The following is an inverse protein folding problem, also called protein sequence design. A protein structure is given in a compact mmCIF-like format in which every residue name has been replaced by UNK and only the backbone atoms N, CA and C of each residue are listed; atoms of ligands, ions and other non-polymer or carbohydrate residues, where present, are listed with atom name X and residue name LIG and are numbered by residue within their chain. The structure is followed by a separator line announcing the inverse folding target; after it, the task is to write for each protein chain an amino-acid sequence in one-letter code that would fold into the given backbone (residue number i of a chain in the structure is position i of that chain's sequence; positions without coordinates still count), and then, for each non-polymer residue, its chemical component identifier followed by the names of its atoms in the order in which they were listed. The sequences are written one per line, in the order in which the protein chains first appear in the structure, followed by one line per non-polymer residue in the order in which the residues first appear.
data_IF_398108297284
#
_entry.id   IF_398108297284
#
_cell.length_a   1.000
_cell.length_b   1.000
_cell.length_c   1.000
_cell.angle_alpha   90.00
_cell.angle_beta   90.00
_cell.angle_gamma   90.00
#
_symmetry.space_group_name_H-M   'P 1'
#
loop_
_entity.id
_entity.type
_entity.pdbx_description
1 polymer ?
#
# COMPACT_ATOMS: atom_id res chain seq x y z
N UNK A 1 -13.71 3.67 4.16
CA UNK A 1 -15.46 3.64 3.72
C UNK A 1 -15.88 2.60 3.18
N UNK A 2 -15.25 1.28 2.42
CA UNK A 2 -15.77 0.23 1.77
C UNK A 2 -15.67 -1.21 3.05
N UNK A 3 -14.96 -1.06 4.07
CA UNK A 3 -14.86 -1.80 5.05
C UNK A 3 -16.01 -1.70 5.73
N UNK A 4 -16.51 -0.92 6.34
CA UNK A 4 -17.58 -0.22 7.25
C UNK A 4 -19.09 -0.25 6.24
N UNK A 5 -19.21 -0.22 4.90
CA UNK A 5 -20.35 -1.07 4.65
C UNK A 5 -20.90 -2.42 4.53
N UNK A 6 -19.54 -3.05 5.40
CA UNK A 6 -20.34 -4.65 4.93
C UNK A 6 -19.90 -5.00 6.55
N UNK A 7 -19.52 -4.21 7.76
CA UNK A 7 -19.24 -4.80 8.92
C UNK A 7 -20.31 -3.77 9.53
N UNK A 8 -21.22 -2.84 9.31
CA UNK A 8 -22.10 -2.02 10.06
C UNK A 8 -21.97 -1.33 11.05
N UNK A 9 -22.01 -0.08 11.01
CA UNK A 9 -21.74 1.23 11.26
C UNK A 9 -23.52 1.62 12.06
N UNK A 10 -24.18 0.51 13.01
CA UNK A 10 -25.17 0.89 13.90
C UNK A 10 -25.10 1.95 14.58
N UNK A 11 -24.92 3.17 14.14
CA UNK A 11 -25.41 4.14 15.00
C UNK A 11 -26.56 4.65 16.10
N UNK A 12 -26.15 4.21 17.47
CA UNK A 12 -27.62 4.60 18.11
C UNK A 12 -26.85 5.37 19.04
N UNK A 13 -26.70 6.39 19.73
CA UNK A 13 -26.85 7.48 20.58
C UNK A 13 -26.56 6.58 21.78
N UNK A 14 -25.63 6.40 22.34
CA UNK A 14 -25.28 5.48 23.88
C UNK A 14 -23.78 5.83 24.18
N UNK A 15 -23.44 6.02 25.50
CA UNK A 15 -22.63 6.17 25.88
C UNK A 15 -21.19 5.14 25.85
N UNK A 16 -19.91 5.92 25.91
CA UNK A 16 -18.85 4.65 25.67
C UNK A 16 -18.93 3.79 26.70
N UNK A 17 -19.41 2.52 26.67
CA UNK A 17 -19.33 1.24 26.75
C UNK A 17 -18.01 0.72 25.68
N UNK A 18 -16.84 -0.08 26.46
CA UNK A 18 -15.73 -0.81 25.65
C UNK A 18 -16.54 -1.91 24.64
N UNK A 19 -17.02 -1.67 23.70
CA UNK A 19 -17.30 -2.64 22.68
C UNK A 19 -16.30 -3.83 22.41
N UNK A 20 -15.92 -4.64 22.50
CA UNK A 20 -14.90 -5.70 21.99
C UNK A 20 -15.62 -6.21 21.05
N UNK A 21 -15.03 -5.38 19.83
CA UNK A 21 -15.87 -5.52 18.42
C UNK A 21 -14.63 -7.08 17.86
N UNK A 22 -15.16 -8.00 18.04
CA UNK A 22 -14.36 -9.00 17.06
C UNK A 22 -14.04 -8.95 15.41
N UNK A 23 -12.98 -8.96 15.13
CA UNK A 23 -12.70 -8.83 13.40
C UNK A 23 -12.87 -10.50 13.30
N UNK A 24 -13.12 -10.88 12.34
CA UNK A 24 -12.76 -12.65 12.14
C UNK A 24 -12.06 -12.29 10.27
N UNK A 25 -11.43 -12.98 10.08
CA UNK A 25 -10.31 -13.41 9.21
C UNK A 25 -9.54 -14.34 8.67
N UNK A 26 -9.06 -14.72 7.92
CA UNK A 26 -8.27 -16.30 7.63
C UNK A 26 -6.04 -15.12 7.75
N UNK A 27 -5.75 -16.07 7.57
CA UNK A 27 -4.06 -15.84 7.58
C UNK A 27 -3.48 -16.99 7.07
N UNK A 28 -2.13 -17.04 6.61
CA UNK A 28 -1.62 -17.94 5.65
C UNK A 28 -0.28 -18.33 6.59
N UNK A 29 0.22 -19.13 7.52
CA UNK A 29 1.19 -19.32 7.79
C UNK A 29 2.44 -19.94 6.52
N UNK A 30 3.43 -18.77 6.64
CA UNK A 30 4.29 -18.32 5.40
C UNK A 30 5.87 -19.21 5.66
N UNK A 31 6.23 -19.57 7.29
CA UNK A 31 7.25 -20.18 7.70
C UNK A 31 7.08 -20.78 9.15
N UNK A 32 7.72 -21.93 9.01
CA UNK A 32 7.44 -22.78 10.02
C UNK A 32 7.61 -22.43 11.36
N UNK A 33 7.91 -21.57 11.99
CA UNK A 33 8.76 -20.45 12.94
C UNK A 33 7.36 -19.60 13.51
N UNK A 34 6.12 -19.92 12.77
CA UNK A 34 5.28 -19.25 13.09
C UNK A 34 5.00 -17.68 12.75
N UNK A 35 5.37 -17.50 11.20
CA UNK A 35 5.13 -16.15 10.25
C UNK A 35 3.88 -16.34 9.47
N UNK A 36 2.89 -15.45 9.49
CA UNK A 36 1.54 -15.60 9.48
C UNK A 36 1.27 -14.54 8.64
N UNK A 37 0.92 -14.24 7.36
CA UNK A 37 0.34 -13.20 7.01
C UNK A 37 -1.10 -13.11 6.30
N UNK A 38 -1.88 -12.23 6.64
CA UNK A 38 -3.26 -12.05 6.85
C UNK A 38 -3.34 -10.41 6.05
N UNK A 39 -4.55 -9.54 6.08
CA UNK A 39 -4.61 -8.47 5.34
C UNK A 39 -4.65 -7.56 6.58
N UNK A 40 -4.33 -6.56 6.58
CA UNK A 40 -4.06 -4.93 7.01
C UNK A 40 -5.13 -4.76 8.02
N UNK A 41 -6.36 -5.04 6.92
CA UNK A 41 -7.57 -4.39 7.77
C UNK A 41 -8.20 -5.49 8.71
N UNK A 42 -7.64 -7.08 8.86
CA UNK A 42 -8.56 -7.75 9.48
C UNK A 42 -7.86 -7.93 10.79
N UNK A 43 -6.38 -6.81 11.08
CA UNK A 43 -6.12 -6.63 12.01
C UNK A 43 -6.05 -5.34 12.36
N UNK A 44 -6.50 -4.12 11.77
CA UNK A 44 -6.22 -3.03 12.28
C UNK A 44 -7.65 -2.31 13.14
N UNK A 45 -6.45 -2.03 14.41
CA UNK A 45 -7.24 -1.41 15.47
C UNK A 45 -7.35 -2.34 16.73
N UNK A 46 -6.81 -3.95 16.61
CA UNK A 46 -6.95 -5.05 17.46
C UNK A 46 -6.02 -4.78 18.19
N UNK A 47 -6.35 -4.88 19.50
CA UNK A 47 -5.77 -4.59 20.69
C UNK A 47 -5.48 -6.13 21.02
N UNK A 48 -6.13 -7.12 20.96
CA UNK A 48 -5.48 -8.41 20.98
C UNK A 48 -5.61 -9.28 19.59
N UNK A 49 -4.97 -9.70 19.33
CA UNK A 49 -4.79 -10.62 17.91
C UNK A 49 -4.37 -11.91 18.35
N UNK A 50 -5.79 -13.03 18.11
CA UNK A 50 -5.45 -14.52 18.45
C UNK A 50 -5.32 -15.11 16.99
N UNK A 51 -4.65 -16.16 17.08
CA UNK A 51 -4.68 -17.30 15.91
C UNK A 51 -4.93 -18.74 16.17
N UNK A 52 -6.63 -18.78 15.49
CA UNK A 52 -6.57 -20.21 15.83
C UNK A 52 -6.39 -21.29 14.63
N UNK A 53 -5.54 -22.50 15.08
CA UNK A 53 -5.34 -23.48 14.12
C UNK A 53 -6.18 -24.02 13.49
N UNK A 54 -6.50 -24.75 12.23
CA UNK A 54 -7.07 -25.77 12.14
C UNK A 54 -7.54 -26.69 13.28
N UNK A 55 -6.31 -27.87 13.51
CA UNK A 55 -6.46 -28.40 15.19
C UNK A 55 -7.23 -27.75 16.64
N UNK A 56 -7.36 -26.36 16.03
CA UNK A 56 -8.20 -25.82 17.11
C UNK A 56 -7.09 -25.04 18.27
N UNK A 57 -5.68 -25.21 18.22
CA UNK A 57 -5.11 -24.45 19.18
C UNK A 57 -5.10 -23.30 18.88
N UNK A 58 -5.11 -22.25 19.84
CA UNK A 58 -4.89 -21.13 19.79
C UNK A 58 -3.62 -20.29 20.30
N UNK A 59 -3.19 -19.60 19.48
CA UNK A 59 -1.95 -18.63 20.33
C UNK A 59 -2.31 -17.18 20.09
N UNK A 60 -1.79 -16.42 20.82
CA UNK A 60 -1.45 -14.71 20.88
C UNK A 60 -0.52 -14.78 19.68
N UNK A 61 -0.73 -13.80 19.34
CA UNK A 61 0.42 -13.21 18.18
C UNK A 61 0.65 -11.96 18.25
N UNK A 62 1.89 -11.72 17.86
CA UNK A 62 1.99 -10.25 17.51
C UNK A 62 2.24 -9.93 16.27
N UNK A 63 1.91 -8.17 16.42
CA UNK A 63 2.09 -7.99 14.70
C UNK A 63 3.01 -7.12 14.86
N UNK A 64 4.15 -7.85 13.46
CA UNK A 64 5.56 -7.23 13.11
C UNK A 64 5.69 -6.39 12.18
N UNK A 65 4.31 -6.04 11.58
CA UNK A 65 4.33 -5.57 10.45
C UNK A 65 2.89 -5.29 10.00
N UNK A 66 2.68 -3.80 9.54
CA UNK A 66 1.26 -3.79 8.68
C UNK A 66 2.13 -2.52 7.16
N UNK A 67 0.98 -3.15 6.27
CA UNK A 67 1.15 -2.47 5.42
C UNK A 67 -0.16 -1.66 4.78
N UNK A 68 -0.74 -0.62 4.84
CA UNK A 68 -1.73 -0.27 4.63
C UNK A 68 -2.21 0.02 3.34
N UNK A 69 -0.72 0.10 2.34
CA UNK A 69 -0.60 0.60 0.73
C UNK A 69 -0.90 -0.82 0.13
N UNK A 70 -0.83 -2.22 0.45
CA UNK A 70 -1.19 -3.30 0.01
C UNK A 70 -2.18 -3.81 0.56
N UNK A 71 -2.68 -3.31 1.72
CA UNK A 71 -3.70 -4.13 2.57
C UNK A 71 -2.87 -5.67 3.34
N UNK A 72 -2.17 -5.97 3.32
CA UNK A 72 -1.12 -6.91 4.15
C UNK A 72 -0.82 -6.60 5.36
N UNK A 73 -0.60 -7.48 6.17
CA UNK A 73 0.10 -7.80 7.58
C UNK A 73 0.80 -8.66 7.95
N UNK A 74 1.88 -8.74 8.37
CA UNK A 74 2.64 -9.69 9.31
C UNK A 74 2.18 -10.14 10.41
N UNK A 75 2.33 -10.86 11.36
CA UNK A 75 2.13 -11.85 12.43
C UNK A 75 3.45 -12.81 12.85
N UNK A 76 3.33 -13.04 14.06
CA UNK A 76 4.31 -13.90 14.54
C UNK A 76 3.36 -14.51 15.75
N UNK A 77 3.56 -15.98 15.79
CA UNK A 77 3.01 -16.64 17.50
C UNK A 77 4.35 -17.45 17.77
N UNK A 78 4.32 -17.64 18.65
CA UNK A 78 5.04 -19.19 19.43
C UNK A 78 4.39 -20.30 19.26
N UNK A 79 4.81 -21.01 18.88
CA UNK A 79 4.57 -22.59 18.67
C UNK A 79 5.88 -23.21 19.49
N UNK A 80 6.32 -22.78 20.06
CA UNK A 80 7.68 -23.20 20.94
C UNK A 80 8.87 -24.05 19.90
N UNK A 81 9.34 -25.45 19.85
CA UNK A 81 9.90 -26.02 19.22
C UNK A 81 8.96 -27.10 18.15
N UNK A 82 8.34 -26.55 17.62
CA UNK A 82 7.28 -27.22 17.16
C UNK A 82 7.35 -26.39 15.76
N UNK A 83 7.41 -27.55 14.53
CA UNK A 83 7.63 -26.62 13.19
C UNK A 83 5.96 -26.74 12.13
N UNK A 84 5.34 -25.59 12.22
CA UNK A 84 3.98 -25.55 11.67
C UNK A 84 4.47 -25.80 10.67
N UNK A 85 3.18 -26.58 9.85
CA UNK A 85 2.69 -26.98 8.68
C UNK A 85 2.61 -25.21 7.49
N UNK A 86 3.63 -24.74 6.44
CA UNK A 86 3.71 -24.19 5.83
C UNK A 86 2.88 -24.13 4.25
N UNK A 87 2.47 -22.86 3.62
CA UNK A 87 2.32 -23.29 2.05
C UNK A 87 3.60 -22.77 1.51
N UNK A 88 3.96 -23.49 0.29
CA UNK A 88 5.01 -23.09 -0.72
C UNK A 88 4.82 -21.42 -1.72
N UNK A 89 5.44 -20.77 -1.13
CA UNK A 89 5.08 -19.48 -2.00
C UNK A 89 5.57 -19.42 -4.04
N UNK A 90 4.43 -19.72 -4.18
CA UNK A 90 4.47 -19.58 -5.61
C UNK A 90 5.19 -18.40 -6.21
N UNK A 91 5.18 -17.91 -7.68
CA UNK A 91 4.99 -17.17 -8.45
C UNK A 91 3.84 -16.76 -9.61
N UNK A 92 3.09 -15.58 -8.66
CA UNK A 92 2.35 -14.99 -9.43
C UNK A 92 2.31 -14.14 -10.76
N UNK A 93 3.67 -14.08 -11.40
CA UNK A 93 3.60 -13.46 -12.47
C UNK A 93 3.78 -14.86 -13.42
N UNK A 94 3.57 -16.22 -13.30
CA UNK A 94 3.55 -17.53 -14.16
C UNK A 94 1.99 -17.39 -14.21
N UNK A 95 0.84 -16.69 -13.69
CA UNK A 95 -0.14 -16.96 -13.47
C UNK A 95 -0.44 -16.80 -14.90
N UNK A 96 -1.54 -17.32 -15.54
CA UNK A 96 -2.27 -17.19 -17.29
C UNK A 96 -4.14 -16.98 -16.87
N UNK A 97 -4.64 -15.93 -17.45
CA UNK A 97 -5.83 -16.21 -17.33
C UNK A 97 -6.78 -17.34 -17.66
N UNK A 98 -7.41 -17.50 -17.26
CA UNK A 98 -7.87 -19.27 -16.97
C UNK A 98 -7.26 -20.38 -16.10
N UNK A 99 -6.04 -20.03 -15.37
CA UNK A 99 -5.76 -20.89 -14.62
C UNK A 99 -6.17 -21.10 -13.43
N UNK A 100 -6.47 -22.93 -13.36
CA UNK A 100 -7.52 -22.82 -11.99
C UNK A 100 -6.36 -22.75 -10.81
N UNK A 101 -7.45 -22.13 -9.51
CA UNK A 101 -7.18 -21.84 -8.66
C UNK A 101 -7.66 -22.13 -7.18
N UNK A 102 -7.81 -22.36 -6.00
CA UNK A 102 -8.51 -22.50 -5.06
C UNK A 102 -8.43 -21.17 -3.74
N UNK A 103 -9.83 -20.96 -3.59
CA UNK A 103 -9.89 -19.81 -2.36
C UNK A 103 -9.90 -20.73 -0.89
N UNK A 104 -9.11 -20.32 0.18
CA UNK A 104 -8.92 -21.12 1.35
C UNK A 104 -9.14 -20.18 2.22
N UNK A 105 -10.42 -19.73 2.99
CA UNK A 105 -10.40 -19.05 4.52
C UNK A 105 -11.35 -19.94 5.28
N UNK A 106 -11.93 -19.14 6.34
CA UNK A 106 -12.66 -19.48 7.36
C UNK A 106 -13.81 -18.49 7.34
N UNK A 107 -14.73 -18.17 6.07
CA UNK A 107 -15.51 -17.29 6.17
C UNK A 107 -16.75 -17.74 7.82
N UNK A 108 -17.05 -16.66 7.82
CA UNK A 108 -18.00 -16.24 9.05
C UNK A 108 -17.37 -17.13 10.31
N UNK A 109 -16.41 -17.38 10.70
CA UNK A 109 -15.89 -18.45 11.40
C UNK A 109 -16.23 -19.27 12.14
N UNK A 110 -16.78 -20.17 11.24
CA UNK A 110 -17.44 -21.57 11.27
C UNK A 110 -16.91 -23.00 11.06
N UNK A 111 -15.11 -22.66 10.67
CA UNK A 111 -14.62 -23.40 9.76
C UNK A 111 -14.17 -23.35 8.51
N UNK A 112 -12.83 -23.75 8.41
CA UNK A 112 -12.06 -23.64 7.08
C UNK A 112 -13.06 -24.18 5.80
N UNK A 113 -13.14 -23.38 5.02
CA UNK A 113 -13.55 -23.21 3.99
C UNK A 113 -12.62 -23.09 2.16
N UNK A 114 -13.18 -24.45 1.21
CA UNK A 114 -12.08 -24.07 0.10
C UNK A 114 -13.01 -24.31 -0.83
N UNK A 115 -13.48 -23.09 -1.81
CA UNK A 115 -14.17 -22.74 -2.96
C UNK A 115 -12.70 -22.68 -3.90
N UNK A 116 -13.47 -23.43 -5.57
CA UNK A 116 -12.58 -22.88 -6.25
C UNK A 116 -13.22 -22.64 -7.72
N UNK A 117 -12.22 -21.86 -9.11
CA UNK A 117 -12.48 -21.40 -9.83
C UNK A 117 -11.35 -21.38 -10.84
N UNK A 118 -11.40 -20.08 -11.05
CA UNK A 118 -10.14 -19.35 -12.47
C UNK A 118 -9.31 -18.03 -11.94
N UNK A 119 -8.59 -17.97 -12.21
CA UNK A 119 -7.91 -16.60 -12.70
C UNK A 119 -8.86 -15.80 -13.73
N UNK A 120 -9.77 -14.96 -13.27
CA UNK A 120 -10.37 -14.48 -14.17
C UNK A 120 -10.06 -13.13 -15.31
N UNK A 121 -9.08 -12.45 -14.63
CA UNK A 121 -7.88 -11.75 -14.86
C UNK A 121 -7.20 -11.03 -14.15
N UNK A 122 -5.88 -10.73 -14.72
CA UNK A 122 -4.66 -10.10 -14.12
C UNK A 122 -4.48 -8.54 -13.95
N UNK A 123 -3.74 -7.85 -13.34
CA UNK A 123 -3.64 -6.73 -13.17
C UNK A 123 -5.15 -5.81 -13.02
N UNK A 124 -6.24 -6.23 -12.00
CA UNK A 124 -7.50 -5.47 -11.63
C UNK A 124 -6.74 -4.06 -11.30
N UNK A 125 -7.13 -2.43 -11.37
CA UNK A 125 -6.50 -1.60 -10.93
C UNK A 125 -7.93 -0.98 -10.54
N UNK A 126 -8.75 -1.20 -10.51
CA UNK A 126 -9.93 -0.33 -10.32
C UNK A 126 -10.93 -0.51 -8.96
N UNK A 127 -10.21 -1.34 -8.07
CA UNK A 127 -11.26 -1.93 -6.76
C UNK A 127 -11.21 -1.17 -5.95
N UNK A 128 -10.23 0.00 -5.66
CA UNK A 128 -10.23 0.95 -4.39
C UNK A 128 -9.83 0.55 -3.31
N UNK A 129 -9.19 -0.32 -3.01
CA UNK A 129 -8.92 -1.15 -1.20
C UNK A 129 -7.75 -0.46 -0.97
N UNK A 130 -6.63 -0.56 -1.89
CA UNK A 130 -5.09 -0.72 -1.54
C UNK A 130 -4.63 0.73 -2.42
N UNK A 131 -2.90 1.48 -2.28
CA UNK A 131 -2.36 2.14 -3.40
C UNK A 131 -2.14 1.43 -4.15
N UNK A 132 -1.24 0.07 -4.18
CA UNK A 132 -1.00 -0.83 -5.37
C UNK A 132 -1.97 -1.30 -5.61
N UNK A 133 -2.76 -1.03 -6.54
CA UNK A 133 -4.28 -1.88 -7.52
C UNK A 133 -3.49 -2.80 -8.52
N UNK A 134 -3.15 -3.48 -8.14
CA UNK A 134 -2.75 -4.61 -9.03
C UNK A 134 -2.83 -6.01 -8.27
N UNK A 135 -4.01 -6.62 -8.54
CA UNK A 135 -5.10 -7.63 -8.00
C UNK A 135 -5.30 -8.88 -9.37
N UNK A 136 -4.80 -10.09 -8.65
CA UNK A 136 -5.66 -11.12 -9.32
C UNK A 136 -7.51 -11.69 -9.08
N UNK A 137 -7.87 -11.31 -10.19
CA UNK A 137 -9.02 -11.75 -10.09
C UNK A 137 -9.76 -12.86 -10.42
N UNK A 138 -10.85 -13.37 -9.56
CA UNK A 138 -11.03 -14.44 -9.94
C UNK A 138 -12.21 -14.79 -9.25
N UNK A 139 -12.90 -15.89 -10.15
CA UNK A 139 -14.08 -16.21 -9.68
C UNK A 139 -14.60 -17.19 -9.35
N UNK A 140 -13.54 -17.96 -8.27
CA UNK A 140 -13.68 -18.65 -6.93
C UNK A 140 -14.19 -17.72 -5.69
N UNK A 141 -15.32 -18.52 -4.89
CA UNK A 141 -16.07 -17.85 -4.38
C UNK A 141 -15.36 -17.11 -3.14
N UNK A 142 -15.03 -15.59 -2.95
CA UNK A 142 -15.00 -15.10 -1.91
C UNK A 142 -16.23 -14.44 -0.83
N UNK A 143 -15.71 -14.90 0.35
CA UNK A 143 -16.73 -13.98 1.23
C UNK A 143 -16.41 -13.44 2.69
N UNK A 144 -17.24 -12.91 3.18
CA UNK A 144 -16.26 -11.96 4.58
C UNK A 144 -15.83 -13.34 5.48
N UNK A 145 -14.53 -12.60 6.12
CA UNK A 145 -14.11 -13.93 6.91
C UNK A 145 -12.33 -15.15 5.58
N UNK A 146 -13.11 -15.15 4.55
CA UNK A 146 -11.80 -15.26 3.67
C UNK A 146 -11.06 -14.11 3.36
N UNK A 147 -11.49 -13.19 3.71
CA UNK A 147 -9.33 -12.29 3.88
C UNK A 147 -8.51 -12.58 4.60
N UNK A 148 -7.22 -12.28 3.85
CA UNK A 148 -6.17 -12.65 4.71
C UNK A 148 -5.84 -14.53 4.25
N UNK A 149 -7.13 -14.72 3.93
CA UNK A 149 -6.26 -16.32 3.48
C UNK A 149 -6.10 -16.70 1.86
N UNK A 150 -5.61 -17.90 1.99
CA UNK A 150 -4.55 -18.47 0.95
C UNK A 150 -5.86 -18.51 -1.35
N UNK A 151 -5.03 -18.11 -1.67
CA UNK A 151 -5.69 -18.19 -3.00
C UNK A 151 -4.26 -18.99 -3.66
N UNK A 152 -4.57 -20.28 -3.73
CA UNK A 152 -3.83 -21.42 -3.96
C UNK A 152 -3.31 -22.11 -5.35
N UNK A 153 -2.91 -22.10 -6.39
CA UNK A 153 -2.69 -22.73 -7.75
C UNK A 153 -2.51 -24.24 -7.56
N UNK A 154 -3.11 -24.71 -8.85
CA UNK A 154 -3.28 -26.32 -8.70
C UNK A 154 -2.08 -27.75 -8.07
N UNK A 155 -1.16 -26.62 -8.12
CA UNK A 155 0.22 -27.65 -7.61
C UNK A 155 0.55 -27.18 -6.21
N UNK A 156 -0.73 -26.61 -5.31
CA UNK A 156 -0.33 -26.49 -4.10
C UNK A 156 0.25 -25.07 -3.95
N UNK A 157 0.85 -24.17 -4.22
CA UNK A 157 1.78 -22.91 -3.88
C UNK A 157 0.86 -21.98 -4.00
N UNK A 158 1.06 -21.31 -3.12
CA UNK A 158 -0.05 -19.79 -2.83
C UNK A 158 0.40 -19.01 -3.96
N UNK A 159 -0.19 -18.03 -4.42
CA UNK A 159 -0.31 -17.38 -5.64
C UNK A 159 -0.91 -15.98 -5.40
N UNK A 160 -1.46 -16.13 -4.47
CA UNK A 160 -1.79 -14.72 -3.49
C UNK A 160 -2.92 -14.82 -1.90
N UNK A 161 -3.08 -13.75 -1.78
CA UNK A 161 -3.85 -13.55 -0.24
C UNK A 161 -5.39 -13.11 -0.82
N UNK A 162 -5.91 -13.56 -0.46
CA UNK A 162 -7.86 -13.22 -0.65
C UNK A 162 -8.02 -12.10 0.09
N UNK A 163 -8.26 -10.48 -0.16
CA UNK A 163 -8.77 -9.70 0.00
C UNK A 163 -10.07 -9.19 -0.10
N UNK A 164 -10.42 -8.56 -1.33
CA UNK A 164 -12.19 -8.55 -1.21
C UNK A 164 -12.75 -8.90 -2.48
N UNK A 165 -13.79 -8.54 -2.48
CA UNK A 165 -15.11 -8.86 -3.28
C UNK A 165 -15.57 -7.66 -3.91
N UNK A 166 -15.34 -7.70 -5.06
CA UNK A 166 -16.85 -6.36 -5.50
C UNK A 166 -18.41 -6.70 -5.60
N UNK A 167 -18.66 -6.45 -4.29
CA UNK A 167 -20.26 -6.65 -4.19
C UNK A 167 -21.30 -5.41 -3.44
N UNK A 168 -22.52 -5.68 -4.29
CA UNK A 168 -23.49 -4.35 -3.51
C UNK A 168 -24.10 -5.45 -2.49
N UNK A 169 -24.33 -6.32 -2.43
CA UNK A 169 -25.11 -7.10 -0.81
C UNK A 169 -24.24 -8.03 0.14
N UNK A 170 -22.82 -7.83 -0.14
CA UNK A 170 -21.55 -8.77 0.87
C UNK A 170 -21.55 -9.98 0.49
N UNK A 171 -22.28 -10.53 -0.26
CA UNK A 171 -21.74 -11.74 -0.55
C UNK A 171 -21.06 -12.10 -2.38
N UNK A 172 -20.62 -12.67 -2.31
CA UNK A 172 -19.84 -13.22 -3.78
C UNK A 172 -20.60 -13.33 -4.61
N UNK A 173 -20.39 -12.84 -6.08
CA UNK A 173 -21.32 -12.34 -7.09
C UNK A 173 -20.37 -12.89 -8.47
N UNK A 174 -19.42 -13.72 -7.83
CA UNK A 174 -17.95 -14.47 -9.16
C UNK A 174 -17.01 -13.19 -9.27
N UNK A 175 -17.21 -12.00 -8.71
CA UNK A 175 -15.56 -11.45 -8.42
C UNK A 175 -15.10 -10.65 -7.26
N UNK A 176 -13.97 -12.01 -7.19
CA UNK A 176 -13.23 -11.85 -5.67
C UNK A 176 -11.78 -11.19 -6.23
N UNK A 177 -11.32 -10.69 -5.49
CA UNK A 177 -9.68 -10.16 -5.76
C UNK A 177 -8.77 -10.81 -4.55
N UNK A 178 -7.73 -11.12 -4.96
CA UNK A 178 -6.47 -11.49 -4.16
C UNK A 178 -5.09 -10.63 -4.69
N UNK A 179 -4.39 -10.48 -3.57
CA UNK A 179 -2.93 -9.87 -3.21
C UNK A 179 -2.26 -10.80 -4.37
N UNK A 180 -1.53 -10.20 -4.96
CA UNK A 180 -0.31 -11.20 -5.61
C UNK A 180 0.93 -11.81 -4.33
N UNK A 181 1.64 -13.10 -5.03
CA UNK A 181 2.21 -13.23 -3.72
C UNK A 181 3.45 -12.59 -4.14
N UNK A 182 3.77 -12.12 -5.41
CA UNK A 182 5.24 -11.60 -5.25
C UNK A 182 4.79 -9.73 -4.48
N UNK A 183 3.98 -9.77 -4.31
CA UNK A 183 3.76 -8.44 -3.30
C UNK A 183 3.89 -9.22 -2.14
N UNK A 184 3.16 -10.17 -1.84
CA UNK A 184 3.56 -10.75 -0.34
C UNK A 184 5.07 -11.16 0.19
N UNK A 185 5.66 -11.62 -0.86
CA UNK A 185 6.99 -11.59 -0.71
C UNK A 185 7.96 -10.52 0.18
N UNK A 186 7.40 -9.24 -1.01
CA UNK A 186 8.00 -8.29 -0.15
C UNK A 186 8.26 -7.32 0.97
N UNK A 187 6.72 -7.95 1.32
CA UNK A 187 5.72 -7.59 3.13
C UNK A 187 6.89 -7.80 3.52
N UNK A 188 7.18 -9.72 3.31
CA UNK A 188 7.47 -10.87 4.46
C UNK A 188 8.89 -10.82 4.94
N UNK A 189 9.70 -10.20 3.03
CA UNK A 189 10.85 -9.44 3.63
C UNK A 189 11.41 -8.56 4.45
N UNK A 190 10.20 -7.35 4.31
CA UNK A 190 10.18 -6.47 5.01
C UNK A 190 10.21 -6.27 6.35
N UNK A 191 9.17 -7.03 6.97
CA UNK A 191 8.63 -7.62 8.14
C UNK A 191 10.35 -8.63 9.03
N UNK A 192 10.99 -9.03 8.34
CA UNK A 192 12.18 -10.03 9.24
C UNK A 192 13.28 -8.55 9.20
N UNK A 193 13.38 -7.71 8.37
CA UNK A 193 14.86 -7.10 7.98
C UNK A 193 14.45 -5.74 9.14
N UNK A 194 13.13 -5.53 9.61
CA UNK A 194 13.06 -4.05 9.98
C UNK A 194 11.22 -3.62 10.49
N UNK A 195 10.41 -2.95 10.73
CA UNK A 195 9.70 -2.23 11.02
C UNK A 195 8.73 -1.35 9.61
N UNK A 196 9.61 -1.47 8.33
CA UNK A 196 8.88 -0.32 7.51
C UNK A 196 8.87 -1.07 6.13
N UNK A 197 7.95 -1.22 5.27
CA UNK A 197 8.17 -1.48 4.28
C UNK A 197 9.33 -1.01 3.08
N UNK A 198 10.06 -0.99 2.57
CA UNK A 198 11.15 -0.82 1.95
C UNK A 198 10.94 -1.27 0.33
N UNK A 199 10.61 -0.18 -0.33
CA UNK A 199 10.03 -1.29 -2.01
C UNK A 199 11.26 -0.08 -3.02
N UNK A 200 11.41 -0.77 -4.08
CA UNK A 200 12.32 0.00 -5.17
C UNK A 200 11.65 1.46 -5.32
N UNK A 201 12.29 2.22 -5.44
CA UNK A 201 11.48 3.22 -6.06
C UNK A 201 12.17 3.55 -7.58
N UNK A 202 11.17 4.46 -8.56
CA UNK A 202 11.45 4.50 -9.80
C UNK A 202 11.76 5.93 -9.88
N UNK A 203 11.38 6.91 -8.92
CA UNK A 203 11.63 8.20 -9.00
C UNK A 203 10.94 8.80 -10.29
N UNK A 204 9.91 8.23 -10.64
CA UNK A 204 9.10 8.76 -12.25
C UNK A 204 7.39 8.93 -11.81
N UNK A 205 6.83 10.05 -12.66
CA UNK A 205 5.67 10.40 -12.37
C UNK A 205 5.38 9.68 -14.03
N UNK A 206 4.57 8.63 -13.27
CA UNK A 206 3.44 7.68 -14.86
C UNK A 206 2.36 8.15 -15.52
N UNK A 207 2.46 8.03 -16.53
CA UNK A 207 0.75 8.31 -16.97
C UNK A 207 0.28 6.93 -17.65
N UNK A 208 -0.95 6.48 -17.72
CA UNK A 208 -0.98 5.54 -18.76
C UNK A 208 -1.04 6.26 -20.28
N UNK A 209 -0.67 5.58 -21.39
CA UNK A 209 -0.88 5.90 -22.85
C UNK A 209 -2.63 5.90 -23.40
N UNK A 210 -3.23 7.16 -23.51
CA UNK A 210 -4.35 6.97 -23.98
C UNK A 210 -3.61 6.32 -25.68
N UNK A 211 -5.30 6.51 -26.00
CA UNK A 211 -5.26 5.89 -28.01
C UNK A 211 -4.76 7.52 -28.64
N UNK A 212 -4.93 8.73 -27.95
CA UNK A 212 -4.48 9.87 -28.72
C UNK A 212 -2.97 9.97 -28.24
N UNK A 213 -2.93 9.80 -27.04
CA UNK A 213 -1.34 9.83 -27.20
C UNK A 213 -0.65 8.68 -28.00
N UNK A 214 -1.06 7.69 -27.61
CA UNK A 214 -0.28 6.69 -29.15
C UNK A 214 -0.02 7.21 -30.64
N UNK A 215 -1.16 7.83 -30.78
CA UNK A 215 -1.08 8.76 -32.42
C UNK A 215 0.24 9.88 -31.99
N UNK A 216 0.10 10.47 -31.41
CA UNK A 216 0.91 11.20 -31.15
C UNK A 216 2.48 10.65 -30.95
N UNK A 217 3.08 9.89 -30.01
CA UNK A 217 3.55 9.21 -29.93
C UNK A 217 4.32 8.36 -31.07
N UNK A 218 3.65 7.93 -32.13
CA UNK A 218 3.74 7.11 -33.58
C UNK A 218 3.84 5.61 -32.60
N UNK A 219 3.05 5.29 -31.79
CA UNK A 219 2.56 3.99 -31.51
C UNK A 219 1.37 2.95 -32.12
N UNK A 220 2.27 1.99 -32.38
CA UNK A 220 0.72 1.17 -32.92
C UNK A 220 -0.72 1.15 -32.32
N UNK A 221 -0.84 1.04 -31.20
CA UNK A 221 -1.87 0.88 -29.72
C UNK A 221 -1.07 1.65 -28.86
N UNK A 222 -2.14 1.77 -27.94
CA UNK A 222 -2.00 2.07 -26.25
C UNK A 222 -1.83 1.32 -25.80
N UNK A 223 -0.47 1.57 -25.33
CA UNK A 223 0.70 0.59 -25.14
C UNK A 223 2.14 1.03 -23.88
N UNK A 224 2.05 0.68 -22.62
CA UNK A 224 3.38 1.24 -22.18
C UNK A 224 2.81 2.01 -20.95
N UNK A 225 3.84 2.68 -20.70
CA UNK A 225 3.82 3.73 -19.24
C UNK A 225 4.70 4.98 -20.28
N UNK A 226 4.21 6.23 -20.00
CA UNK A 226 4.69 7.37 -20.27
C UNK A 226 5.28 8.03 -18.85
N UNK A 227 6.78 8.48 -19.54
CA UNK A 227 7.05 8.83 -18.45
C UNK A 227 6.91 10.90 -18.30
N UNK A 228 5.78 11.30 -17.13
CA UNK A 228 5.48 12.46 -17.43
C UNK A 228 6.25 13.73 -16.72
N UNK A 229 6.96 12.85 -15.80
CA UNK A 229 8.13 13.53 -15.03
C UNK A 229 9.10 12.24 -14.42
N UNK A 230 10.45 13.11 -13.80
CA UNK A 230 11.05 12.31 -13.12
C UNK A 230 12.03 13.41 -12.25
N UNK A 231 12.09 12.45 -10.62
CA UNK A 231 12.74 13.22 -9.56
C UNK A 231 14.68 13.34 -9.83
N UNK A 232 14.65 14.61 -9.61
CA UNK A 232 16.14 14.48 -10.01
C UNK A 232 17.21 13.59 -9.18
N UNK A 233 16.62 12.63 -8.12
CA UNK A 233 17.29 11.74 -7.78
C UNK A 233 17.20 10.08 -7.96
N UNK A 234 15.90 10.26 -9.04
CA UNK A 234 15.56 9.11 -9.88
C UNK A 234 16.47 8.48 -10.61
N UNK A 235 16.31 7.31 -10.24
CA UNK A 235 17.50 5.90 -10.77
C UNK A 235 17.30 5.98 -12.05
N UNK A 236 16.09 6.04 -13.11
CA UNK A 236 15.14 5.68 -14.33
C UNK A 236 16.26 7.24 -15.09
N UNK A 237 16.33 8.20 -14.08
CA UNK A 237 17.29 9.56 -14.56
C UNK A 237 18.42 8.91 -14.55
N UNK A 238 19.05 8.46 -13.84
CA UNK A 238 20.34 8.43 -14.36
C UNK A 238 21.12 7.22 -14.77
N UNK A 239 19.75 6.59 -15.58
CA UNK A 239 19.72 5.13 -16.66
C UNK A 239 19.58 5.71 -17.82
N UNK A 240 19.36 7.13 -18.00
CA UNK A 240 19.33 8.22 -19.33
C UNK A 240 18.15 8.24 -19.54
N UNK A 241 17.05 7.61 -18.49
CA UNK A 241 15.70 8.01 -18.98
C UNK A 241 15.17 9.35 -19.03
N UNK A 242 14.20 9.89 -20.04
CA UNK A 242 13.59 11.03 -19.54
C UNK A 242 12.12 11.39 -20.12
N UNK A 243 11.98 12.49 -19.59
CA UNK A 243 10.68 12.87 -19.78
C UNK A 243 10.06 12.75 -21.33
N UNK A 244 8.86 11.88 -21.73
CA UNK A 244 8.71 11.74 -23.03
C UNK A 244 9.31 10.73 -23.68
N UNK A 245 9.49 9.60 -22.30
CA UNK A 245 9.45 8.41 -22.98
C UNK A 245 8.86 7.45 -22.17
N UNK A 246 8.68 6.56 -23.55
CA UNK A 246 7.43 5.43 -23.12
C UNK A 246 8.22 4.23 -22.52
N UNK A 247 7.67 3.92 -21.68
CA UNK A 247 8.73 2.68 -21.03
C UNK A 247 7.83 1.15 -21.79
N UNK A 248 8.39 -0.03 -22.46
CA UNK A 248 7.94 -0.69 -22.99
C UNK A 248 7.73 -2.40 -22.59
N UNK A 249 8.96 -2.11 -21.66
CA UNK A 249 9.34 -3.69 -20.91
C UNK A 249 10.25 -3.18 -19.42
N UNK A 250 10.12 -4.54 -18.54
CA UNK A 250 10.54 -4.28 -17.45
C UNK A 250 11.27 -5.89 -17.33
N UNK A 251 12.25 -6.08 -16.89
CA UNK A 251 12.57 -7.20 -16.31
C UNK A 251 12.06 -7.92 -17.52
N UNK A 252 12.59 -7.74 -18.57
CA UNK A 252 11.60 -9.17 -20.27
C UNK A 252 10.63 -8.90 -20.14
N UNK A 253 9.61 -8.37 -18.82
CA UNK A 253 8.23 -8.60 -19.02
C UNK A 253 7.71 -7.41 -19.58
N UNK A 254 6.64 -7.28 -20.58
CA UNK A 254 5.92 -5.78 -21.39
C UNK A 254 4.78 -4.96 -20.16
N UNK A 255 5.01 -4.02 -20.81
CA UNK A 255 4.62 -3.15 -19.87
C UNK A 255 3.27 -2.70 -20.20
N UNK A 256 1.75 -2.66 -20.09
CA UNK A 256 0.40 -2.18 -20.80
C UNK A 256 0.18 -0.50 -20.21
N UNK A 257 0.42 -0.66 -18.60
CA UNK A 257 0.09 0.43 -17.96
C UNK A 257 1.05 1.11 -17.25
N UNK A 258 1.24 2.12 -16.51
CA UNK A 258 1.39 2.95 -15.60
C UNK A 258 1.73 2.07 -14.40
N UNK A 259 0.57 1.93 -14.11
CA UNK A 259 0.07 0.89 -12.58
C UNK A 259 1.28 -0.15 -12.66
N UNK A 260 0.91 -1.27 -13.82
CA UNK A 260 1.68 -2.13 -14.09
C UNK A 260 3.00 -2.39 -13.77
N UNK A 261 3.70 -0.91 -14.50
CA UNK A 261 5.27 -0.52 -14.13
C UNK A 261 5.45 -0.24 -12.97
N UNK A 262 4.83 0.33 -11.82
CA UNK A 262 4.70 0.64 -10.52
C UNK A 262 4.72 -1.21 -9.73
N UNK A 263 3.73 -1.56 -10.24
CA UNK A 263 3.63 -3.04 -9.99
C UNK A 263 4.91 -3.71 -10.17
N UNK A 264 5.63 -3.92 -10.99
CA UNK A 264 6.60 -4.36 -11.21
C UNK A 264 8.19 -4.20 -10.42
N UNK A 265 7.99 -2.56 -10.36
CA UNK A 265 8.99 -2.06 -10.04
C UNK A 265 8.75 -2.40 -7.97
N UNK A 266 7.70 -2.12 -7.66
CA UNK A 266 7.78 -2.58 -5.94
C UNK A 266 7.84 -3.66 -5.69
N UNK A 267 7.61 -4.95 -7.17
CA UNK A 267 7.97 -6.18 -6.68
C UNK A 267 9.34 -6.86 -6.75
N UNK A 268 10.26 -6.09 -7.18
CA UNK A 268 11.48 -6.09 -7.90
C UNK A 268 12.67 -5.95 -6.62
N UNK A 269 13.49 -6.41 -6.66
CA UNK A 269 14.37 -6.76 -4.94
C UNK A 269 15.70 -5.59 -5.59
N UNK A 270 15.23 -4.69 -4.29
CA UNK A 270 16.45 -3.89 -4.11
C UNK A 270 17.81 -3.89 -3.94
N UNK A 271 18.73 -3.59 -4.74
CA UNK A 271 19.89 -3.53 -4.85
C UNK A 271 20.29 -4.75 -6.47
N UNK A 272 18.74 -4.83 -7.24
CA UNK A 272 18.89 -5.97 -8.42
C UNK A 272 19.12 -4.63 -9.40
N UNK A 273 19.61 -5.09 -10.31
CA UNK A 273 19.86 -4.38 -12.11
C UNK A 273 18.90 -4.76 -12.86
N UNK A 274 18.11 -3.74 -13.37
CA UNK A 274 16.90 -4.59 -14.15
C UNK A 274 17.08 -3.42 -15.18
N UNK A 275 16.25 -4.49 -16.56
CA UNK A 275 16.64 -3.73 -18.08
C UNK A 275 15.38 -3.14 -18.18
N UNK A 276 15.15 -2.65 -19.14
CA UNK A 276 13.91 -1.37 -18.70
C UNK A 276 14.13 -1.01 -20.50
N UNK A 277 12.97 -1.67 -21.24
CA UNK A 277 12.94 -1.34 -22.64
C UNK A 277 12.03 -0.09 -22.76
N UNK A 278 12.65 0.95 -23.74
CA UNK A 278 11.64 2.34 -23.70
C UNK A 278 11.62 2.85 -24.95
N UNK A 279 10.51 3.45 -25.62
CA UNK A 279 10.78 4.51 -27.08
C UNK A 279 10.79 5.48 -27.01
N UNK A 280 11.79 6.06 -27.57
CA UNK A 280 12.51 7.77 -27.64
C UNK A 280 12.38 8.24 -29.05
N UNK A 281 11.24 9.23 -29.47
CA UNK A 281 11.34 9.40 -30.28
C UNK A 281 11.15 8.30 -31.51
N UNK A 282 10.42 7.16 -31.81
CA UNK A 282 10.15 6.58 -31.96
C UNK A 282 10.81 5.28 -32.63
N UNK A 283 11.69 5.53 -31.98
CA UNK A 283 12.75 4.05 -31.74
C UNK A 283 13.37 3.44 -30.46
N UNK A 284 13.41 2.24 -30.34
CA UNK A 284 13.30 1.57 -29.25
C UNK A 284 14.70 1.39 -28.74
N UNK A 285 15.14 1.64 -27.64
CA UNK A 285 15.98 1.60 -26.63
C UNK A 285 15.80 0.65 -25.65
N UNK A 286 16.95 0.17 -25.19
CA UNK A 286 17.53 -0.65 -23.81
C UNK A 286 18.31 0.33 -23.36
N UNK A 287 18.02 -0.10 -21.33
CA UNK A 287 19.24 0.73 -20.54
C UNK A 287 18.90 0.05 -19.13
N UNK A 288 19.99 -0.17 -18.69
CA UNK A 288 20.02 -1.23 -17.06
C UNK A 288 19.60 -0.07 -15.80
N UNK A 289 18.82 -0.18 -15.20
CA UNK A 289 18.05 0.38 -14.35
C UNK A 289 18.31 -0.27 -12.51
N UNK A 290 19.32 0.23 -11.71
CA UNK A 290 19.93 0.11 -10.39
C UNK A 290 18.31 0.23 -9.54
N UNK A 291 17.58 -0.66 -8.95
CA UNK A 291 16.64 -0.83 -7.94
C UNK A 291 17.57 -0.30 -7.08
N UNK A 292 16.91 0.73 -6.25
CA UNK A 292 16.97 1.14 -5.31
C UNK A 292 15.63 2.03 -4.44
N UNK A 293 15.83 2.22 -2.77
CA UNK A 293 14.77 2.62 -1.87
C UNK A 293 14.87 4.21 -2.32
N UNK A 294 13.26 4.93 -1.79
CA UNK A 294 13.35 5.92 -1.99
C UNK A 294 14.37 6.90 -1.28
N UNK A 295 15.23 7.97 -1.57
CA UNK A 295 16.40 8.47 -0.81
C UNK A 295 15.71 9.64 0.30
N UNK A 296 16.43 9.65 1.75
CA UNK A 296 16.36 10.55 2.69
C UNK A 296 17.05 11.51 2.11
N UNK A 297 16.35 12.17 1.26
CA UNK A 297 17.19 13.79 1.14
C UNK A 297 17.32 14.49 2.11
N UNK A 298 16.68 14.93 2.52
CA UNK A 298 16.80 15.45 4.26
C UNK A 298 16.49 14.96 5.31
N UNK A 299 16.97 15.38 6.41
CA UNK A 299 16.52 14.77 7.20
C UNK A 299 15.57 14.65 7.89
N UNK A 300 14.69 13.41 8.20
CA UNK A 300 13.31 13.44 8.19
C UNK A 300 13.01 14.36 9.88
N UNK A 301 13.42 14.16 10.83
CA UNK A 301 13.04 15.23 11.92
C UNK A 301 11.95 15.01 12.87
N UNK A 302 11.51 13.58 12.11
CA UNK A 302 10.09 13.26 12.84
C UNK A 302 9.54 13.88 14.00
N UNK A 303 8.74 14.46 14.66
CA UNK A 303 8.77 15.53 15.57
C UNK A 303 7.03 15.41 16.15
N UNK A 304 6.56 15.02 17.29
CA UNK A 304 5.30 15.03 18.13
C UNK A 304 5.79 16.55 18.08
N UNK A 305 4.41 17.30 18.15
CA UNK A 305 3.79 19.15 18.46
C UNK A 305 3.63 18.87 19.24
N UNK A 306 4.07 19.84 20.40
CA UNK A 306 2.87 19.73 21.68
C UNK A 306 3.15 21.28 21.79
N UNK A 307 2.47 21.74 23.32
CA UNK A 307 2.19 23.11 23.45
C UNK A 307 0.75 23.65 23.02
N UNK A 308 0.66 25.29 23.14
CA UNK A 308 -0.65 25.71 23.08
C UNK A 308 -0.74 26.40 21.67
N UNK A 309 -1.06 25.39 20.90
CA UNK A 309 -0.95 25.42 19.73
C UNK A 309 -2.05 24.26 18.44
N UNK A 310 -2.86 25.04 17.89
CA UNK A 310 -3.67 23.92 16.98
C UNK A 310 -3.26 23.24 16.43
N UNK A 311 -1.74 22.73 16.11
CA UNK A 311 -1.05 21.70 15.97
C UNK A 311 -0.60 20.22 16.90
N UNK A 312 -1.02 21.00 18.21
CA UNK A 312 -0.73 19.79 19.31
C UNK A 312 -1.25 18.61 18.99
N UNK A 313 -0.36 17.77 19.07
CA UNK A 313 -0.88 16.10 18.96
C UNK A 313 -0.89 15.69 17.24
N UNK A 314 0.02 16.48 16.60
CA UNK A 314 0.81 16.00 15.52
C UNK A 314 2.02 16.01 15.39
N UNK A 315 1.87 14.95 15.12
CA UNK A 315 3.44 14.09 14.34
C UNK A 315 3.80 14.35 12.38
N UNK A 316 4.43 15.38 12.58
CA UNK A 316 5.12 15.96 11.55
C UNK A 316 6.75 15.55 10.89
N UNK A 317 6.69 15.67 9.67
CA UNK A 317 8.17 15.23 9.58
C UNK A 317 8.93 15.90 8.27
N UNK A 318 9.73 16.03 7.64
CA UNK A 318 10.36 16.57 6.59
C UNK A 318 9.93 15.96 5.50
N UNK A 319 9.51 16.13 4.26
CA UNK A 319 9.31 15.70 2.96
C UNK A 319 10.16 15.33 2.37
N UNK A 320 10.84 14.14 2.49
CA UNK A 320 11.67 13.64 1.30
C UNK A 320 10.77 12.40 0.42
N UNK A 321 11.99 12.20 -0.62
CA UNK A 321 11.02 11.31 -1.83
C UNK A 321 10.75 10.11 -0.57
N UNK A 322 11.33 9.52 0.30
CA UNK A 322 11.37 8.09 1.04
C UNK A 322 10.04 8.65 2.01
N UNK A 323 9.77 9.85 2.52
CA UNK A 323 8.43 9.96 3.38
C UNK A 323 7.32 10.41 2.77
N UNK A 324 7.47 10.56 1.54
CA UNK A 324 6.86 10.66 -0.02
C UNK A 324 5.84 9.19 0.02
N UNK A 325 7.33 8.32 -0.81
CA UNK A 325 7.20 6.77 -0.76
C UNK A 325 6.23 6.02 0.24
N UNK A 326 6.35 6.36 1.42
CA UNK A 326 5.62 6.18 2.34
C UNK A 326 4.27 6.48 2.95
N UNK A 327 3.89 7.94 2.92
CA UNK A 327 2.43 7.86 2.09
C UNK A 327 1.82 8.29 1.24
N UNK A 328 2.69 7.38 0.39
CA UNK A 328 1.80 7.26 -1.32
C UNK A 328 1.62 8.78 -1.36
N UNK A 329 2.48 9.80 -1.49
CA UNK A 329 1.98 11.03 -2.09
C UNK A 329 2.88 11.55 -3.24
N UNK A 330 2.01 11.66 -4.40
CA UNK A 330 2.88 11.92 -5.67
C UNK A 330 4.27 12.84 -5.21
N UNK A 331 5.12 13.02 -6.12
CA UNK A 331 6.48 14.12 -5.83
C UNK A 331 5.78 15.38 -5.32
N UNK A 332 6.14 15.53 -4.33
CA UNK A 332 6.02 16.68 -3.84
C UNK A 332 7.49 17.23 -3.50
N UNK A 333 7.64 18.94 -4.24
CA UNK A 333 8.98 19.70 -3.74
C UNK A 333 8.92 19.42 -2.35
N UNK A 334 10.09 20.05 -1.97
CA UNK A 334 10.48 20.07 -0.05
C UNK A 334 9.39 20.67 0.61
N UNK A 335 8.94 20.59 1.66
CA UNK A 335 8.00 20.79 2.81
C UNK A 335 7.82 20.00 3.81
N UNK A 336 6.87 20.49 4.95
CA UNK A 336 6.36 19.47 5.82
C UNK A 336 5.03 18.97 6.01
N UNK A 337 5.35 17.90 6.10
CA UNK A 337 4.01 17.02 6.02
C UNK A 337 3.12 15.88 7.37
N UNK A 338 2.55 16.13 7.24
CA UNK A 338 1.57 15.30 8.70
C UNK A 338 1.93 13.55 8.58
N UNK A 339 2.58 13.12 9.90
CA UNK A 339 3.18 11.44 9.79
C UNK A 339 1.17 10.76 10.23
N UNK A 340 0.67 11.80 11.11
CA UNK A 340 -0.52 11.57 11.69
C UNK A 340 -0.88 12.40 12.80
N UNK A 341 -1.86 12.10 13.46
CA UNK A 341 -2.65 13.31 14.41
C UNK A 341 -3.47 12.16 15.44
N UNK A 342 -3.10 12.60 16.51
CA UNK A 342 -3.32 11.26 17.86
C UNK A 342 -4.46 11.47 18.95
N UNK A 343 -3.90 12.91 18.96
CA UNK A 343 -4.42 13.58 19.80
C UNK A 343 -5.30 15.21 19.88
N UNK A 344 -6.27 14.99 20.09
CA UNK A 344 -6.94 16.65 20.14
C UNK A 344 -5.98 18.16 21.13
N UNK A 345 -5.80 19.10 20.05
CA UNK A 345 -6.77 19.45 18.71
C UNK A 345 -6.51 19.20 17.26
N UNK A 346 -5.05 18.46 17.29
CA UNK A 346 -4.65 18.38 15.75
C UNK A 346 -5.36 17.15 15.16
N UNK A 347 -6.28 16.23 15.72
CA UNK A 347 -6.81 15.08 15.34
C UNK A 347 -8.24 15.11 14.56
N UNK A 348 -9.11 17.09 14.51
CA UNK A 348 -10.05 17.33 14.19
C UNK A 348 -9.85 17.99 12.81
N UNK A 349 -8.15 18.20 12.76
CA UNK A 349 -8.29 18.93 11.42
C UNK A 349 -7.33 18.86 10.78
N UNK A 350 -6.16 17.90 10.97
CA UNK A 350 -5.56 16.98 10.02
C UNK A 350 -5.07 15.75 10.09
N UNK A 351 -4.73 15.16 8.88
CA UNK A 351 -4.88 14.08 8.47
C UNK A 351 -3.56 13.71 8.24
N UNK A 352 -3.23 12.25 8.32
CA UNK A 352 -1.85 11.75 7.23
C UNK A 352 -1.44 12.30 5.83
N UNK A 353 -1.10 12.56 5.35
CA UNK A 353 -0.21 13.00 4.13
C UNK A 353 -1.06 14.51 4.00
N UNK A 354 -1.08 15.55 4.82
CA UNK A 354 -1.30 16.55 4.69
C UNK A 354 -0.39 17.66 4.94
N UNK A 355 0.56 18.55 3.68
CA UNK A 355 1.23 19.05 3.70
C UNK A 355 0.82 20.18 4.60
N UNK A 356 1.63 21.08 5.31
CA UNK A 356 1.79 22.47 5.86
C UNK A 356 2.74 23.39 5.62
N UNK A 357 1.59 24.43 4.43
CA UNK A 357 2.16 24.85 3.46
C UNK A 357 2.63 26.11 4.46
N UNK A 358 2.03 26.84 5.02
CA UNK A 358 2.06 28.05 5.32
C UNK A 358 1.20 28.36 6.91
N UNK A 359 1.98 28.86 7.92
CA UNK A 359 1.31 29.24 9.36
C UNK A 359 1.60 30.88 9.47
N UNK A 360 0.40 31.58 9.65
CA UNK A 360 0.23 32.96 9.99
C UNK A 360 0.91 33.86 9.41
N UNK A 361 0.95 33.85 7.52
CA UNK A 361 1.89 34.28 6.69
C UNK A 361 3.34 33.58 6.30
N UNK A 362 3.85 32.76 7.25
CA UNK A 362 5.67 32.00 7.13
C UNK A 362 5.39 31.18 6.29
N UNK A 363 5.97 30.75 5.26
CA UNK A 363 5.84 29.79 4.33
C UNK A 363 6.96 28.40 5.14
N UNK A 364 6.13 27.30 5.35
CA UNK A 364 6.59 26.06 6.10
C UNK A 364 7.67 25.54 4.80
N UNK A 365 8.75 25.38 4.89
CA UNK A 365 9.57 24.05 4.43
C UNK A 365 10.56 23.16 5.00
N UNK A 366 10.57 23.21 6.41
CA UNK A 366 11.29 22.28 7.17
C UNK A 366 10.33 22.26 8.77
N UNK A 367 10.52 21.29 9.42
CA UNK A 367 10.06 21.11 10.41
C UNK A 367 10.53 21.79 11.82
N UNK A 368 12.18 22.48 11.43
CA UNK A 368 12.45 23.52 12.37
C UNK A 368 11.83 24.77 11.81
N UNK A 369 11.79 25.26 10.73
CA UNK A 369 10.74 26.51 10.59
C UNK A 369 9.27 26.25 11.38
N UNK A 370 8.83 24.89 11.32
CA UNK A 370 7.74 25.34 11.80
C UNK A 370 7.52 25.03 13.15
N UNK A 371 8.55 24.50 13.71
CA UNK A 371 8.77 24.72 15.44
C UNK A 371 8.90 26.17 15.76
N UNK A 372 10.00 27.06 15.28
CA UNK A 372 9.98 28.49 15.48
C UNK A 372 8.75 29.17 15.70
N UNK A 373 7.91 28.83 14.40
CA UNK A 373 7.03 30.08 14.07
C UNK A 373 5.69 29.49 15.71
N UNK A 374 5.80 28.00 15.44
CA UNK A 374 4.60 27.96 16.69
C UNK A 374 5.30 28.43 18.24
N UNK A 375 6.80 28.40 18.35
CA UNK A 375 7.37 28.84 19.66
C UNK A 375 7.05 30.29 19.69
N UNK A 376 6.86 31.57 18.57
CA UNK A 376 6.54 32.73 18.63
C UNK A 376 5.11 33.03 19.28
N UNK A 377 4.44 31.89 19.44
CA UNK A 377 2.71 32.09 19.54
C UNK A 377 1.70 33.00 18.95
N UNK A 378 0.76 32.62 18.99
CA UNK A 378 -0.55 33.73 18.55
C UNK A 378 -1.77 33.53 19.06
N UNK A 379 -2.89 34.25 19.22
CA UNK A 379 -3.93 34.69 19.92
C UNK A 379 -5.07 33.59 18.69
N UNK A 380 -4.14 33.62 17.49
CA UNK A 380 -4.80 33.48 16.33
C UNK A 380 -4.12 32.90 15.37
N UNK A 381 -4.45 31.59 14.67
CA UNK A 381 -3.48 31.03 14.01
C UNK A 381 -4.29 30.65 12.33
N UNK A 382 -3.73 31.31 11.30
CA UNK A 382 -3.72 30.83 10.09
C UNK A 382 -2.98 29.85 9.44
N UNK A 383 -3.61 29.11 9.38
CA UNK A 383 -2.70 27.64 8.74
C UNK A 383 -3.21 27.54 7.35
N UNK A 384 -2.64 27.14 6.40
CA UNK A 384 -2.58 27.08 5.29
C UNK A 384 -2.20 25.15 4.57
N UNK A 385 -3.04 24.06 4.55
CA UNK A 385 -2.43 22.91 4.19
C UNK A 385 -2.54 22.46 2.69
N UNK A 386 -1.94 21.29 2.00
CA UNK A 386 -2.53 20.76 0.85
C UNK A 386 -3.02 20.00 1.28
N UNK A 387 -3.78 19.15 0.91
CA UNK A 387 -4.87 17.64 1.09
C UNK A 387 -4.70 17.53 -0.15
N UNK A 388 -4.00 16.60 -1.00
CA UNK A 388 -4.03 16.25 -2.35
C UNK A 388 -3.95 17.65 -3.51
N UNK A 389 -4.53 17.61 -4.28
CA UNK A 389 -4.90 18.63 -5.01
C UNK A 389 -5.37 20.16 -4.58
N UNK A 390 -5.85 19.94 -3.75
CA UNK A 390 -6.56 21.37 -2.93
C UNK A 390 -5.69 21.89 -1.60
N UNK A 391 -5.92 23.36 -1.85
CA UNK A 391 -5.31 23.87 -0.41
C UNK A 391 -6.58 24.76 0.15
N UNK A 392 -5.93 24.41 1.46
CA UNK A 392 -7.40 24.30 2.69
C UNK A 392 -6.71 25.71 3.58
N UNK A 393 -7.25 26.35 3.85
CA UNK A 393 -7.21 27.52 5.20
C UNK A 393 -8.01 27.48 6.40
N UNK A 394 -7.12 27.76 7.28
CA UNK A 394 -7.91 27.26 8.43
C UNK A 394 -7.34 28.43 9.97
N UNK A 395 -8.70 29.16 9.95
CA UNK A 395 -8.52 30.02 11.28
C UNK A 395 -8.67 29.53 12.41
N UNK A 396 -7.83 29.37 13.02
CA UNK A 396 -7.93 28.32 14.15
C UNK A 396 -7.87 29.80 15.62
N UNK A 397 -8.73 29.64 16.86
CA UNK A 397 -8.07 30.46 18.30
C UNK A 397 -7.16 29.84 18.55
N UNK A 398 -6.09 30.37 19.41
CA UNK A 398 -5.50 29.71 20.66
C UNK A 398 -6.12 29.24 21.51
#
# INVERSE_FOLDING_TARGET
PFFRRFFGDDGTFGRPRERVQNSLGSGVIVDSRGLIVTNNHVVQGGTDIRVVLADKREFEAELLLTDPRTDLAVLRIDAGDEDLPTVILGDSDSLEVGDLVLAIGNPFGVGQTVTSGIVSALARTQVGVSDYQFFIQTDAAINPGNSGGALVSMNGSLVGINTAIFSRSGGSIGIGFAIPVNMVKTVIQSAETGNTVKRPWLGADLQDVTADLAESLGLARPEGALVAGLNPDSPMLRAGIRRGDVILAFDGKPVESARELGYRAATATIGQDVIVEYRRAGVVHETSVRMVGAPETIDREETLLEGENPLAGLTVANLSPAVAEELGLRQAANGVVSMGATAPPANRFFRRGDMIVEVNGVGIDTVETLKRVLSEGSGFWRIAIRRGNRVLRLTLGG
#
